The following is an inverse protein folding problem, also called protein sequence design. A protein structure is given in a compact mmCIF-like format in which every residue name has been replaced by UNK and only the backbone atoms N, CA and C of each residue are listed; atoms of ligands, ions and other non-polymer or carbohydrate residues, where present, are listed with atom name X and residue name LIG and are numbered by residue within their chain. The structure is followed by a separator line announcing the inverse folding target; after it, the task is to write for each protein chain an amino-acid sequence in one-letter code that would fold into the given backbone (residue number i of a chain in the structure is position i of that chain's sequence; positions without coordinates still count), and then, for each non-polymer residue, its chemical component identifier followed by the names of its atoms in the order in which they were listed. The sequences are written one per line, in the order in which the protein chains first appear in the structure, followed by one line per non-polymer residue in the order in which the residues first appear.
data_IF_177162347720
#
_entry.id   IF_177162347720
#
_cell.length_a   1.000
_cell.length_b   1.000
_cell.length_c   1.000
_cell.angle_alpha   90.00
_cell.angle_beta   90.00
_cell.angle_gamma   90.00
#
_symmetry.space_group_name_H-M   'P 1'
#
loop_
_entity.id
_entity.type
_entity.pdbx_description
1 polymer ?
#
# COMPACT_ATOMS: atom_id res chain seq x y z
N UNK A 1 4.86 19.21 14.65
CA UNK A 1 3.82 18.45 14.49
C UNK A 1 3.21 17.23 13.29
N UNK A 2 3.03 17.75 12.57
CA UNK A 2 2.82 17.10 10.76
C UNK A 2 3.66 15.80 10.96
N UNK A 3 4.80 15.92 10.86
CA UNK A 3 6.11 15.15 10.71
C UNK A 3 6.04 14.35 11.71
N UNK A 4 5.87 14.42 12.54
CA UNK A 4 6.01 13.14 13.57
C UNK A 4 4.64 12.45 13.64
N UNK A 5 3.65 13.31 13.00
CA UNK A 5 2.09 12.13 13.02
C UNK A 5 2.68 11.35 11.17
N UNK A 6 3.19 11.64 10.44
CA UNK A 6 3.31 10.86 9.57
C UNK A 6 4.42 9.86 9.60
N UNK A 7 5.43 10.32 10.26
CA UNK A 7 6.70 9.28 11.21
C UNK A 7 5.52 7.93 11.97
N UNK A 8 4.74 8.60 12.70
CA UNK A 8 4.33 7.86 13.87
C UNK A 8 3.26 6.94 13.00
N UNK A 9 2.66 6.90 11.99
CA UNK A 9 2.06 6.44 11.40
C UNK A 9 2.93 5.42 10.21
N UNK A 10 3.49 5.54 9.49
CA UNK A 10 4.63 4.72 9.37
C UNK A 10 4.76 3.75 9.28
N UNK A 11 5.24 4.04 10.76
CA UNK A 11 5.99 3.01 12.17
C UNK A 11 4.76 2.15 12.19
N UNK A 12 3.49 2.77 12.78
CA UNK A 12 2.78 1.49 13.24
C UNK A 12 2.50 0.80 12.15
N UNK A 13 2.18 1.23 10.37
CA UNK A 13 1.90 0.45 9.37
C UNK A 13 3.14 -0.37 9.12
N UNK A 14 4.17 -0.53 9.03
CA UNK A 14 5.38 -1.53 9.09
C UNK A 14 5.07 -2.18 10.30
N UNK A 15 4.87 -1.70 11.32
CA UNK A 15 4.75 -2.74 12.63
C UNK A 15 3.52 -3.80 12.11
N UNK A 16 2.26 -3.65 11.82
CA UNK A 16 1.20 -4.01 10.99
C UNK A 16 1.63 -4.93 10.25
N UNK A 17 2.26 -4.54 9.11
CA UNK A 17 2.85 -5.87 7.96
C UNK A 17 3.48 -6.91 8.45
N UNK A 18 4.29 -6.01 9.10
CA UNK A 18 5.62 -7.07 10.04
C UNK A 18 4.67 -8.31 10.94
N UNK A 19 3.88 -7.78 11.86
CA UNK A 19 2.82 -8.83 12.25
C UNK A 19 1.88 -9.77 11.51
N UNK A 20 1.34 -8.99 10.72
CA UNK A 20 1.13 -10.17 9.66
C UNK A 20 1.56 -10.66 8.50
N UNK A 21 3.14 -10.38 7.89
CA UNK A 21 3.87 -11.38 7.32
C UNK A 21 4.24 -12.60 8.82
N UNK A 22 4.28 -12.13 9.55
CA UNK A 22 4.99 -13.79 10.83
C UNK A 22 4.24 -14.37 10.91
N UNK A 23 2.29 -13.95 10.61
CA UNK A 23 1.43 -14.77 11.07
C UNK A 23 1.26 -15.54 9.51
N UNK A 24 1.93 -15.54 8.36
CA UNK A 24 1.62 -15.87 7.40
C UNK A 24 3.29 -16.81 6.84
N UNK A 25 3.87 -16.03 7.59
CA UNK A 25 5.43 -17.11 6.88
C UNK A 25 6.20 -16.48 5.91
N UNK A 26 5.96 -15.28 6.17
CA UNK A 26 6.40 -14.38 4.69
C UNK A 26 7.94 -14.17 5.08
N UNK A 27 8.82 -14.40 3.81
CA UNK A 27 9.98 -13.65 3.91
C UNK A 27 9.92 -11.62 4.07
N UNK A 28 11.29 -11.60 4.48
CA UNK A 28 11.50 -9.99 4.59
C UNK A 28 11.66 -9.48 3.50
N UNK A 29 11.58 -10.21 2.13
CA UNK A 29 11.25 -9.58 0.73
C UNK A 29 9.86 -9.56 0.73
N UNK A 30 9.02 -10.44 0.64
CA UNK A 30 7.83 -10.12 0.95
C UNK A 30 6.69 -8.96 1.77
N UNK A 31 7.66 -8.99 2.78
CA UNK A 31 7.06 -8.32 3.74
C UNK A 31 7.33 -7.25 3.70
N UNK A 32 8.28 -6.38 2.86
CA UNK A 32 8.86 -4.99 2.23
C UNK A 32 7.74 -4.69 1.08
N UNK A 33 7.82 -5.78 0.53
CA UNK A 33 6.78 -5.34 -0.85
C UNK A 33 5.73 -5.20 -0.42
N UNK A 34 4.61 -6.00 0.29
CA UNK A 34 3.72 -5.94 0.96
C UNK A 34 3.45 -4.32 1.32
N UNK A 35 4.27 -4.15 2.27
CA UNK A 35 4.23 -2.48 2.77
C UNK A 35 3.90 -1.51 1.67
N UNK A 36 5.47 -1.57 1.04
CA UNK A 36 5.69 -0.74 -0.54
C UNK A 36 4.30 -0.77 -1.06
N UNK A 37 3.58 -2.02 -1.48
CA UNK A 37 2.46 -2.36 -2.59
C UNK A 37 1.05 -1.63 -1.80
N UNK A 38 0.87 -2.26 -0.36
CA UNK A 38 -0.28 -1.86 0.34
C UNK A 38 -0.40 -0.15 0.37
N UNK A 39 0.86 0.30 0.63
CA UNK A 39 0.67 1.87 0.65
C UNK A 39 0.85 2.69 -0.84
N UNK A 40 1.34 2.08 -1.41
CA UNK A 40 1.26 2.31 -2.91
C UNK A 40 2.80 3.36 -3.57
N UNK A 41 3.98 2.98 -2.66
CA UNK A 41 4.78 3.93 -2.65
C UNK A 41 5.94 3.21 -2.99
N UNK A 42 6.48 3.59 -4.07
CA UNK A 42 7.37 3.41 -5.42
C UNK A 42 8.48 3.56 -4.58
N UNK A 43 9.27 4.64 -4.08
CA UNK A 43 9.99 5.03 -3.89
C UNK A 43 10.35 4.07 -2.08
N UNK A 44 9.47 3.49 -1.67
CA UNK A 44 9.69 2.26 -0.31
C UNK A 44 10.28 1.21 -1.30
N UNK A 45 9.33 0.63 -2.55
CA UNK A 45 10.00 -0.16 -3.07
C UNK A 45 11.78 -0.43 -3.53
N UNK A 46 11.92 0.81 -4.03
CA UNK A 46 13.10 0.71 -4.23
C UNK A 46 14.07 0.70 -3.25
N UNK A 47 13.87 1.19 -2.68
CA UNK A 47 14.65 1.56 -0.59
C UNK A 47 14.57 -0.11 -0.45
N UNK A 48 13.57 -1.22 0.03
CA UNK A 48 13.54 -2.25 0.06
C UNK A 48 14.40 -3.29 -1.37
N UNK A 49 14.28 -2.69 -2.51
CA UNK A 49 15.26 -3.65 -3.01
C UNK A 49 16.63 -3.30 -2.69
N UNK A 50 17.14 -2.07 -2.76
CA UNK A 50 18.54 -2.07 -2.52
C UNK A 50 18.74 -2.58 -1.08
N UNK A 51 17.98 -2.46 -0.08
CA UNK A 51 18.24 -3.19 1.59
C UNK A 51 18.71 -4.68 1.07
N UNK A 52 17.43 -5.55 0.96
CA UNK A 52 17.72 -6.79 0.65
C UNK A 52 18.25 -7.63 0.02
N UNK A 53 19.43 -8.15 0.24
CA UNK A 53 20.16 -9.56 -0.19
C UNK A 53 20.01 -10.58 -0.72
N UNK A 54 18.33 -11.26 -0.35
CA UNK A 54 17.82 -12.39 -0.72
C UNK A 54 16.13 -12.31 -0.62
N UNK A 55 15.59 -12.39 -2.08
CA UNK A 55 14.64 -11.90 -2.10
C UNK A 55 14.07 -11.18 -3.36
N UNK A 56 12.86 -10.82 -3.61
CA UNK A 56 13.00 -9.85 -4.60
C UNK A 56 11.39 -9.47 -4.03
N UNK A 57 11.13 -8.07 -3.53
CA UNK A 57 10.36 -7.29 -2.85
C UNK A 57 9.62 -6.90 -3.94
N UNK A 58 9.74 -6.78 -5.62
CA UNK A 58 8.76 -7.03 -6.47
C UNK A 58 7.62 -7.49 -6.68
N UNK A 59 8.26 -8.71 -6.60
CA UNK A 59 6.92 -9.58 -6.45
C UNK A 59 5.84 -9.42 -5.98
N UNK A 60 6.24 -9.01 -4.19
CA UNK A 60 4.89 -9.05 -3.30
C UNK A 60 4.39 -7.75 -3.73
N UNK A 61 4.95 -6.43 -3.84
CA UNK A 61 4.48 -5.48 -4.78
C UNK A 61 3.50 -5.04 -5.75
N UNK A 62 3.73 -6.37 -6.69
CA UNK A 62 2.91 -6.86 -7.86
C UNK A 62 1.63 -6.98 -7.63
N UNK A 63 1.79 -7.94 -6.74
CA UNK A 63 0.32 -8.78 -6.40
C UNK A 63 -0.66 -8.23 -5.64
N UNK A 64 0.11 -7.02 -4.40
CA UNK A 64 -0.64 -6.42 -3.65
C UNK A 64 -1.21 -4.80 -4.53
N UNK A 65 -0.53 -4.28 -5.15
CA UNK A 65 -0.74 -3.00 -6.24
C UNK A 65 -2.04 -3.18 -6.32
N UNK A 66 -2.38 -3.93 -7.21
CA UNK A 66 -4.01 -4.21 -8.09
C UNK A 66 -4.73 -4.01 -6.67
N UNK A 67 -4.65 -4.61 -5.39
CA UNK A 67 -5.72 -4.97 -4.44
C UNK A 67 -5.87 -3.72 -3.70
N UNK A 68 -4.84 -3.42 -3.33
CA UNK A 68 -4.91 -2.32 -2.66
C UNK A 68 -5.32 -0.63 -3.55
N UNK A 69 -5.17 -0.93 -5.30
CA UNK A 69 -5.54 0.52 -5.51
C UNK A 69 -7.41 0.31 -5.36
N UNK A 70 -7.76 -1.20 -6.17
CA UNK A 70 -9.34 -1.31 -5.89
C UNK A 70 -9.61 -1.06 -4.40
N UNK A 71 -9.53 -1.54 -3.71
CA UNK A 71 -9.69 -0.99 -1.93
C UNK A 71 -9.89 0.79 -2.25
N UNK A 72 -8.69 0.57 -2.19
CA UNK A 72 -9.01 2.73 -2.74
C UNK A 72 -10.39 3.11 -3.53
N UNK A 73 -10.01 2.72 -4.39
CA UNK A 73 -10.83 3.22 -5.28
C UNK A 73 -12.75 3.14 -4.47
N UNK A 74 -13.05 1.54 -4.45
CA UNK A 74 -14.40 1.31 -3.35
C UNK A 74 -14.30 1.86 -2.57
N UNK A 75 -13.13 2.46 -1.73
CA UNK A 75 -13.82 3.40 -0.51
C UNK A 75 -13.85 4.78 -0.40
N UNK A 76 -13.09 4.75 -1.79
CA UNK A 76 -13.61 6.64 -2.64
C UNK A 76 -15.24 6.38 -2.87
N UNK A 77 -15.44 5.48 -3.50
CA UNK A 77 -16.72 5.32 -4.03
C UNK A 77 -17.74 5.26 -2.76
N UNK A 78 -17.73 4.90 -1.96
CA UNK A 78 -18.09 4.66 -0.75
C UNK A 78 -18.81 5.86 0.01
N UNK A 79 -17.29 6.56 -0.07
CA UNK A 79 -17.30 7.95 1.07
C UNK A 79 -17.90 9.12 -0.18
N UNK A 80 -17.71 8.84 -1.03
CA UNK A 80 -17.76 10.11 -1.92
C UNK A 80 -19.64 9.66 -2.38
N UNK A 81 -20.16 8.78 -2.39
CA UNK A 81 -21.10 7.84 -2.94
C UNK A 81 -22.75 9.34 -3.11
N UNK A 82 -22.36 9.91 -2.87
CA UNK A 82 -23.77 10.83 -2.90
C UNK A 82 -23.43 12.11 -4.33
N UNK A 83 -22.70 12.03 -5.34
CA UNK A 83 -22.41 13.58 -5.55
C UNK A 83 -21.63 12.46 -6.83
N UNK A 84 -21.61 11.95 -7.58
CA UNK A 84 -20.95 11.79 -9.13
C UNK A 84 -21.66 12.37 -10.14
N UNK A 85 -21.72 14.02 -10.40
CA UNK A 85 -22.11 14.49 -11.36
C UNK A 85 -21.85 13.74 -12.57
N UNK A 86 -22.85 13.02 -13.08
CA UNK A 86 -22.90 12.08 -14.22
C UNK A 86 -23.12 14.08 -15.38
N UNK A 87 -22.07 13.78 -16.37
CA UNK A 87 -22.28 14.50 -17.29
C UNK A 87 -23.56 14.66 -17.98
N UNK A 88 -23.90 15.63 -17.87
CA UNK A 88 -25.40 15.71 -18.79
C UNK A 88 -25.21 15.80 -20.61
N UNK A 89 -25.63 14.76 -20.52
CA UNK A 89 -26.04 14.84 -22.10
C UNK A 89 -26.50 16.04 -22.66
N UNK A 90 -25.71 16.61 -23.49
CA UNK A 90 -25.81 18.44 -24.43
C UNK A 90 -26.22 17.18 -25.35
N UNK A 91 -27.83 17.79 -25.91
CA UNK A 91 -28.08 17.24 -27.30
C UNK A 91 -28.56 18.67 -28.04
#
# INVERSE_FOLDING_TARGET
MACTMTVGLILALAGLCRAVGSMLDLSSAETAGLFAGSTTNAPALQAASDALTTGDPVVAYSLVYPAAVTATLVMMALVMGRRLPLPAKHE
#
